data_IF_298912579895
#
_entry.id   IF_298912579895
#
_cell.length_a   1.000
_cell.length_b   1.000
_cell.length_c   1.000
_cell.angle_alpha   90.00
_cell.angle_beta   90.00
_cell.angle_gamma   90.00
#
_symmetry.space_group_name_H-M   'P 1'
#
loop_
_entity.id
_entity.type
_entity.pdbx_description
1 polymer ?
#
# COMPACT_ATOMS: atom_id res chain seq x y z
N UNK A 1 31.52 -21.79 5.32
CA UNK A 1 30.52 -21.95 5.09
C UNK A 1 30.00 -21.71 3.68
N UNK A 2 30.74 -20.83 2.74
CA UNK A 2 30.58 -20.29 1.77
C UNK A 2 31.34 -21.07 0.13
N UNK A 3 32.58 -21.53 1.06
CA UNK A 3 33.06 -22.83 -0.46
C UNK A 3 32.50 -23.59 -0.83
N UNK A 4 31.86 -24.53 -0.27
CA UNK A 4 30.60 -25.98 -0.67
C UNK A 4 29.82 -24.87 -1.58
N UNK A 5 29.18 -23.67 -1.13
CA UNK A 5 28.34 -23.01 -2.09
C UNK A 5 28.43 -22.59 -3.30
N UNK A 6 29.40 -21.98 -3.58
CA UNK A 6 30.97 -22.13 -5.05
C UNK A 6 30.60 -23.12 -5.58
N UNK A 7 31.53 -24.18 -4.77
CA UNK A 7 31.57 -25.24 -5.54
C UNK A 7 30.39 -26.10 -6.78
N UNK A 8 29.01 -25.93 -5.66
CA UNK A 8 28.14 -26.47 -6.03
C UNK A 8 27.50 -25.68 -7.32
N UNK A 9 27.79 -24.86 -7.33
CA UNK A 9 27.11 -23.87 -8.67
C UNK A 9 25.82 -22.95 -7.94
N UNK A 10 25.77 -23.38 -7.11
CA UNK A 10 24.19 -22.60 -6.53
C UNK A 10 24.15 -21.01 -5.87
N UNK A 11 25.75 -20.86 -5.95
CA UNK A 11 25.91 -19.38 -5.93
C UNK A 11 25.41 -18.37 -6.85
N UNK A 12 25.53 -19.27 -8.01
CA UNK A 12 25.43 -18.63 -9.70
C UNK A 12 23.92 -18.71 -9.61
N UNK A 13 23.11 -20.22 -9.48
CA UNK A 13 21.66 -19.84 -9.33
C UNK A 13 21.07 -19.04 -8.66
N UNK A 14 21.59 -18.73 -7.57
CA UNK A 14 21.08 -17.49 -6.34
C UNK A 14 21.35 -16.06 -7.30
N UNK A 15 22.15 -16.21 -7.70
CA UNK A 15 22.11 -15.02 -8.35
C UNK A 15 21.44 -14.55 -9.72
N UNK A 16 21.28 -15.62 -10.67
CA UNK A 16 20.28 -15.85 -11.52
C UNK A 16 18.76 -15.27 -11.10
N UNK A 17 18.04 -15.94 -10.25
CA UNK A 17 17.30 -16.12 -10.10
C UNK A 17 16.62 -14.77 -8.75
N UNK A 18 17.69 -13.86 -8.46
CA UNK A 18 17.76 -12.74 -8.01
C UNK A 18 17.47 -11.44 -9.31
N UNK A 19 18.40 -11.46 -9.88
CA UNK A 19 17.99 -10.65 -11.28
C UNK A 19 16.75 -11.34 -11.52
N UNK A 20 16.40 -12.89 -11.86
CA UNK A 20 15.19 -12.32 -12.60
C UNK A 20 13.92 -11.79 -11.84
N UNK A 21 14.13 -12.06 -10.42
CA UNK A 21 13.00 -11.46 -9.88
C UNK A 21 12.87 -9.84 -9.35
N UNK A 22 14.57 -9.45 -9.96
CA UNK A 22 14.06 -7.92 -9.57
C UNK A 22 13.91 -7.09 -11.03
N UNK A 23 14.25 -8.25 -12.52
CA UNK A 23 13.63 -7.99 -13.42
C UNK A 23 11.86 -7.48 -13.25
N UNK A 24 11.42 -8.91 -12.50
CA UNK A 24 9.64 -9.16 -12.57
C UNK A 24 9.45 -7.98 -11.69
N UNK A 25 10.06 -7.30 -10.88
CA UNK A 25 9.74 -6.04 -9.97
C UNK A 25 9.56 -5.41 -10.45
N UNK A 26 10.75 -4.34 -11.26
CA UNK A 26 10.74 -3.79 -12.02
C UNK A 26 10.03 -3.38 -13.21
N UNK A 27 9.42 -4.38 -13.96
CA UNK A 27 7.99 -4.34 -15.04
C UNK A 27 6.82 -4.36 -14.16
N UNK A 28 6.70 -4.96 -13.05
CA UNK A 28 5.37 -4.68 -12.09
C UNK A 28 5.32 -3.04 -11.82
N UNK A 29 6.53 -2.44 -11.77
CA UNK A 29 6.22 -1.45 -11.09
C UNK A 29 6.16 -0.28 -12.55
N UNK A 30 6.60 -0.92 -14.16
CA UNK A 30 5.89 0.07 -15.12
C UNK A 30 4.68 -0.55 -15.66
N UNK A 31 3.58 -1.15 -14.56
CA UNK A 31 2.69 -1.56 -14.92
C UNK A 31 1.42 -0.02 -14.15
N UNK A 32 0.42 -0.18 -14.87
CA UNK A 32 -0.66 0.68 -14.17
C UNK A 32 -0.97 0.20 -12.85
N UNK A 33 -0.92 1.45 -11.98
CA UNK A 33 -1.20 1.30 -10.46
C UNK A 33 -2.62 0.27 -9.78
N UNK A 34 -3.19 0.15 -10.97
CA UNK A 34 -4.57 -1.15 -10.75
C UNK A 34 -4.03 -2.28 -10.62
N UNK A 35 -3.00 -2.41 -11.84
CA UNK A 35 -2.63 -3.92 -12.38
C UNK A 35 -1.06 -4.34 -11.39
N UNK A 36 0.06 -2.83 -10.85
CA UNK A 36 0.70 -3.19 -10.11
C UNK A 36 1.04 -3.78 -8.82
N UNK A 37 -0.46 -3.79 -8.32
CA UNK A 37 -0.29 -5.16 -6.75
C UNK A 37 -0.84 -6.27 -7.42
N UNK A 38 -1.45 -6.73 -8.64
CA UNK A 38 -1.57 -8.26 -8.75
C UNK A 38 -0.30 -8.57 -9.06
N UNK A 39 0.45 -8.01 -9.68
CA UNK A 39 1.38 -8.58 -10.29
C UNK A 39 2.33 -8.40 -9.18
N UNK A 40 2.59 -7.34 -8.40
CA UNK A 40 3.57 -8.14 -6.91
C UNK A 40 3.22 -9.11 -6.25
N UNK A 41 1.23 -9.09 -5.78
CA UNK A 41 0.89 -10.41 -5.57
C UNK A 41 1.34 -11.59 -6.14
N UNK A 42 1.70 -11.95 -7.51
CA UNK A 42 1.92 -13.19 -8.46
C UNK A 42 3.44 -12.78 -8.32
N UNK A 43 4.10 -12.21 -8.05
CA UNK A 43 5.39 -12.25 -7.55
C UNK A 43 6.00 -13.26 -6.61
N UNK A 44 5.28 -12.15 -5.41
CA UNK A 44 5.54 -13.03 -4.36
C UNK A 44 4.54 -14.05 -3.76
N UNK A 45 3.83 -14.78 -4.77
CA UNK A 45 2.97 -16.16 -4.31
C UNK A 45 4.17 -16.92 -5.17
N UNK A 46 4.58 -16.87 -6.43
CA UNK A 46 6.14 -17.50 -7.21
C UNK A 46 7.20 -17.83 -6.49
N UNK A 47 7.45 -17.18 -5.07
CA UNK A 47 8.83 -17.16 -4.38
C UNK A 47 8.04 -17.67 -3.20
N UNK A 48 7.15 -17.56 -2.69
CA UNK A 48 6.53 -18.19 -1.35
C UNK A 48 6.12 -20.13 -1.97
N UNK A 49 6.06 -20.18 -2.77
CA UNK A 49 5.62 -21.78 -3.75
C UNK A 49 7.18 -22.48 -3.89
N UNK A 50 8.17 -21.89 -3.74
CA UNK A 50 9.90 -22.44 -4.13
C UNK A 50 9.78 -22.39 -5.80
N UNK A 51 9.11 -21.69 -6.11
CA UNK A 51 9.30 -21.52 -7.89
C UNK A 51 10.44 -21.21 -8.20
N UNK A 52 11.08 -20.51 -7.70
CA UNK A 52 12.20 -19.37 -7.97
C UNK A 52 13.61 -19.95 -6.76
N UNK A 53 13.43 -21.02 -6.28
CA UNK A 53 14.49 -21.58 -5.22
C UNK A 53 16.02 -21.20 -5.21
N UNK A 54 16.49 -20.01 -4.69
CA UNK A 54 17.59 -19.91 -4.28
C UNK A 54 17.58 -19.56 -3.05
N UNK A 55 18.67 -20.27 -2.01
CA UNK A 55 18.42 -20.83 -0.40
C UNK A 55 19.04 -19.16 -0.19
N UNK A 56 19.59 -18.85 -0.57
CA UNK A 56 19.83 -16.89 -0.17
C UNK A 56 19.17 -16.15 -0.73
N UNK A 57 18.35 -16.39 -2.05
CA UNK A 57 17.21 -15.35 -2.15
C UNK A 57 15.77 -15.90 -0.86
N UNK A 58 15.66 -16.77 -0.36
CA UNK A 58 14.50 -16.98 0.83
C UNK A 58 15.02 -16.13 2.26
N UNK A 59 16.18 -15.95 2.23
CA UNK A 59 16.87 -15.51 3.24
C UNK A 59 16.80 -13.55 3.37
N UNK A 60 17.45 -13.11 2.10
CA UNK A 60 17.10 -11.83 1.83
C UNK A 60 15.69 -11.53 1.34
N UNK A 61 14.70 -12.18 1.17
CA UNK A 61 13.08 -12.01 1.26
C UNK A 61 12.03 -11.02 1.72
N UNK A 62 13.05 -11.26 3.81
CA UNK A 62 11.93 -10.06 4.24
C UNK A 62 12.00 -9.05 3.82
N UNK A 63 13.29 -8.68 3.59
CA UNK A 63 13.66 -7.34 3.68
C UNK A 63 12.59 -6.72 2.37
N UNK A 64 12.04 -7.67 1.31
CA UNK A 64 11.91 -7.00 -0.23
C UNK A 64 10.28 -6.66 -0.07
N UNK A 65 9.67 -7.90 0.51
CA UNK A 65 7.69 -7.30 0.67
C UNK A 65 7.78 -5.83 1.79
N UNK A 66 8.67 -5.88 2.34
CA UNK A 66 8.54 -4.04 2.68
C UNK A 66 8.95 -3.04 1.93
N UNK A 67 9.71 -3.01 0.65
CA UNK A 67 10.56 -2.11 0.00
C UNK A 67 8.95 -2.03 -0.95
N UNK A 68 7.86 -2.93 -1.33
CA UNK A 68 7.03 -2.36 -2.32
C UNK A 68 5.85 -2.22 -1.48
N UNK A 69 5.03 -2.39 0.11
CA UNK A 69 4.44 -1.58 0.84
C UNK A 69 4.77 -0.18 1.32
N UNK A 70 6.09 0.00 1.26
CA UNK A 70 6.80 1.07 1.16
C UNK A 70 6.09 2.42 0.11
N UNK A 71 6.19 2.03 -1.22
CA UNK A 71 5.68 2.46 -2.71
C UNK A 71 4.19 2.28 -2.51
N UNK A 72 3.59 1.75 -2.70
CA UNK A 72 2.21 1.74 -1.97
C UNK A 72 1.51 2.22 -1.02
N UNK A 73 2.33 2.54 -0.16
CA UNK A 73 2.31 3.17 1.54
C UNK A 73 1.90 4.67 1.04
N UNK A 74 3.34 5.35 0.29
CA UNK A 74 3.08 6.51 0.04
C UNK A 74 1.82 6.83 -1.29
N UNK A 75 1.94 5.83 -2.06
CA UNK A 75 0.93 6.52 -3.10
C UNK A 75 -0.72 6.86 -2.29
N UNK A 76 -0.71 6.12 -1.30
CA UNK A 76 -2.00 5.94 -0.54
C UNK A 76 -1.83 7.38 0.06
N UNK A 77 -0.60 7.96 0.93
CA UNK A 77 -0.43 9.06 1.35
C UNK A 77 -0.97 9.88 0.45
N UNK A 78 -0.28 10.06 -0.53
CA UNK A 78 -0.31 11.23 -1.68
C UNK A 78 -2.41 11.12 -1.88
N UNK A 79 -2.94 10.29 -2.28
CA UNK A 79 -3.79 10.08 -2.76
C UNK A 79 -5.17 10.90 -1.60
N UNK A 80 -4.79 10.04 -0.69
CA UNK A 80 -5.89 10.45 0.81
C UNK A 80 -5.57 12.08 1.12
N UNK A 81 -4.32 12.92 0.81
CA UNK A 81 -3.77 14.02 1.37
C UNK A 81 -4.48 14.43 0.15
N UNK A 82 -4.49 14.53 -1.21
CA UNK A 82 -4.91 15.90 -2.67
C UNK A 82 -6.45 15.38 -2.56
N UNK A 83 -6.97 13.88 -1.97
CA UNK A 83 -8.40 14.15 -1.63
C UNK A 83 -8.85 14.63 -0.39
N UNK A 84 -8.33 15.04 0.66
CA UNK A 84 -8.29 15.82 1.87
C UNK A 84 -8.41 17.05 1.85
N UNK A 85 -7.26 17.67 0.71
CA UNK A 85 -7.51 19.30 -0.41
C UNK A 85 -8.33 19.84 -0.90
N UNK A 86 -9.37 18.44 -1.33
CA UNK A 86 -10.14 18.61 -2.59
C UNK A 86 -11.26 19.01 -1.67
N UNK A 87 -11.25 18.39 -0.72
CA UNK A 87 -12.77 18.34 0.33
C UNK A 87 -12.46 19.63 1.18
N UNK A 88 -11.67 20.48 1.50
CA UNK A 88 -11.38 21.59 2.49
C UNK A 88 -11.74 22.72 1.27
N UNK A 89 -10.97 22.86 -0.35
CA UNK A 89 -11.44 23.86 -0.92
C UNK A 89 -12.70 23.50 -1.25
N UNK A 90 -13.89 21.97 -1.24
CA UNK A 90 -15.00 22.43 -1.06
C UNK A 90 -15.76 23.04 -0.37
N UNK A 91 -15.44 22.67 1.27
CA UNK A 91 -15.82 23.26 2.37
C UNK A 91 -15.61 24.80 2.34
N UNK A 92 -14.73 25.53 1.81
CA UNK A 92 -14.68 26.57 2.03
C UNK A 92 -15.10 27.26 1.20
N UNK A 93 -15.61 27.06 -0.07
CA UNK A 93 -16.39 27.68 -1.44
C UNK A 93 -18.05 27.67 -0.91
N UNK A 94 -18.54 25.61 -0.11
CA UNK A 94 -19.82 25.41 0.07
C UNK A 94 -20.49 26.10 1.35
N UNK A 95 -19.12 26.14 2.31
CA UNK A 95 -19.65 26.77 4.12
C UNK A 95 -20.13 25.53 4.35
N UNK A 96 -19.76 24.19 4.04
CA UNK A 96 -20.30 22.78 4.37
C UNK A 96 -19.24 21.59 4.18
N UNK A 97 -19.14 20.85 4.60
CA UNK A 97 -18.17 19.40 3.73
C UNK A 97 -19.03 18.66 2.87
N UNK A 98 -18.60 17.97 1.83
CA UNK A 98 -19.09 17.30 1.09
C UNK A 98 -19.71 15.70 1.65
N UNK A 99 -20.82 15.59 0.67
CA UNK A 99 -21.78 14.48 1.13
C UNK A 99 -21.33 12.96 1.14
N UNK A 100 -20.63 13.19 -0.32
CA UNK A 100 -19.81 12.31 -0.93
C UNK A 100 -18.51 12.50 -1.88
N UNK A 101 -17.25 11.80 -1.66
CA UNK A 101 -16.38 12.60 -2.49
C UNK A 101 -16.10 13.00 -4.08
N UNK A 102 -17.73 12.07 -4.40
CA UNK A 102 -18.12 12.91 -5.77
C UNK A 102 -18.73 14.08 -6.12
N UNK A 103 -19.04 14.49 -4.84
CA UNK A 103 -19.11 16.15 -5.07
C UNK A 103 -18.09 16.68 -4.91
N UNK A 104 -16.52 16.45 -5.20
CA UNK A 104 -15.38 17.07 -5.45
C UNK A 104 -15.38 17.46 -6.77
N UNK A 105 -15.54 15.98 -7.74
CA UNK A 105 -15.78 16.00 -8.87
C UNK A 105 -16.77 16.89 -10.31
N UNK A 106 -16.29 17.57 -11.08
CA UNK A 106 -15.24 17.58 -11.43
C UNK A 106 -14.60 19.25 -11.07
N UNK A 107 -14.84 19.86 -10.08
CA UNK A 107 -14.98 20.93 -9.91
C UNK A 107 -13.69 21.31 -8.99
N UNK A 108 -13.49 20.60 -8.13
CA UNK A 108 -12.41 20.45 -7.27
C UNK A 108 -11.38 19.47 -7.80
N UNK A 109 -11.20 18.48 -8.46
CA UNK A 109 -10.60 17.62 -8.73
C UNK A 109 -11.49 16.65 -9.94
N UNK A 110 -10.80 16.41 -10.78
CA UNK A 110 -10.71 15.55 -12.44
C UNK A 110 -11.41 14.17 -11.89
N UNK A 111 -10.84 13.98 -11.29
CA UNK A 111 -11.18 12.07 -10.72
C UNK A 111 -10.99 11.98 -9.54
N UNK A 112 -11.42 11.25 -8.83
CA UNK A 112 -11.49 10.70 -7.48
C UNK A 112 -10.02 9.34 -7.40
N UNK A 113 -8.74 9.27 -6.92
CA UNK A 113 -7.94 8.67 -7.10
C UNK A 113 -8.30 7.33 -6.44
N UNK A 114 -8.21 6.23 -7.13
CA UNK A 114 -8.38 4.90 -6.21
C UNK A 114 -7.27 4.48 -5.11
N UNK A 115 -7.80 4.09 -4.24
CA UNK A 115 -7.01 2.88 -3.28
C UNK A 115 -5.88 2.43 -3.96
N UNK A 116 -4.63 2.69 -3.61
CA UNK A 116 -3.47 1.22 -4.40
C UNK A 116 -3.42 0.27 -3.84
N UNK A 117 -4.47 -0.38 -2.38
CA UNK A 117 -4.13 -1.18 -1.75
C UNK A 117 -5.33 -2.33 -2.31
N UNK A 118 -6.40 -1.81 -2.95
CA UNK A 118 -7.85 -2.30 -3.26
C UNK A 118 -8.20 -2.40 -4.69
N UNK A 119 -7.67 -1.26 -5.17
CA UNK A 119 -8.00 -0.52 -6.66
C UNK A 119 -9.80 0.18 -6.60
N UNK A 120 -10.34 0.29 -4.95
CA UNK A 120 -11.21 0.50 -4.83
C UNK A 120 -11.57 2.05 -4.98
N UNK A 121 -12.35 2.85 -5.50
CA UNK A 121 -12.45 4.50 -4.72
C UNK A 121 -12.08 4.79 -3.41
N UNK A 122 -11.20 5.17 -2.71
CA UNK A 122 -10.87 6.27 -1.29
C UNK A 122 -12.23 6.41 -0.56
N UNK A 123 -11.79 6.10 0.45
CA UNK A 123 -13.29 5.74 1.45
C UNK A 123 -12.96 7.06 2.23
N UNK A 124 -14.12 7.59 2.53
CA UNK A 124 -14.44 8.96 3.43
C UNK A 124 -15.74 8.76 4.09
N UNK A 125 -15.36 9.49 5.36
CA UNK A 125 -16.65 9.43 6.72
C UNK A 125 -16.42 10.77 7.30
N UNK A 126 -17.49 11.72 7.36
CA UNK A 126 -17.75 12.59 8.07
C UNK A 126 -18.27 12.31 9.43
N UNK A 127 -17.03 12.80 10.83
CA UNK A 127 -17.43 12.70 12.19
C UNK A 127 -17.73 13.30 12.77
N UNK A 128 -18.40 13.49 14.16
CA UNK A 128 -18.80 14.46 14.57
C UNK A 128 -17.28 16.19 15.12
N UNK A 129 -16.42 15.98 15.15
CA UNK A 129 -15.34 16.60 14.95
C UNK A 129 -14.49 17.10 13.58
N UNK A 130 -14.98 16.51 12.40
CA UNK A 130 -14.69 16.97 11.42
C UNK A 130 -14.46 15.85 10.10
N UNK A 131 -14.11 15.07 9.63
CA UNK A 131 -14.03 13.76 8.54
C UNK A 131 -12.14 13.43 8.62
N UNK A 132 -12.54 12.25 8.05
CA UNK A 132 -11.57 10.91 7.43
C UNK A 132 -11.21 10.76 5.87
N UNK A 133 -10.51 11.15 5.49
CA UNK A 133 -10.26 10.12 4.25
C UNK A 133 -9.22 9.18 4.13
N UNK A 134 -9.43 7.86 3.87
CA UNK A 134 -8.77 6.76 4.37
C UNK A 134 -8.41 5.58 2.72
N UNK A 135 -7.53 4.89 3.16
CA UNK A 135 -7.06 3.76 2.14
C UNK A 135 -6.90 2.53 3.14
N UNK A 136 -7.68 1.34 2.44
CA UNK A 136 -7.94 -0.28 3.69
C UNK A 136 -6.21 -0.48 3.75
N UNK A 137 -5.32 0.22 3.44
CA UNK A 137 -4.00 -0.19 3.91
C UNK A 137 -3.57 -1.89 3.51
N UNK A 138 -1.94 -2.34 4.57
CA UNK A 138 -1.49 -3.25 3.88
C UNK A 138 -2.23 -4.60 4.54
N UNK A 139 -2.95 -4.76 5.44
CA UNK A 139 -4.02 -5.42 5.58
C UNK A 139 -5.30 -5.69 4.89
N UNK A 140 -5.24 -5.03 3.95
CA UNK A 140 -6.75 -5.23 3.18
C UNK A 140 -7.86 -5.48 4.13
N UNK A 141 -7.94 -4.70 5.64
CA UNK A 141 -8.87 -5.03 6.15
C UNK A 141 -9.55 -3.27 6.23
N UNK A 142 -11.45 -3.13 5.78
CA UNK A 142 -11.29 -1.95 6.33
C UNK A 142 -11.79 -1.66 7.89
N UNK A 143 -10.63 -1.01 8.84
CA UNK A 143 -10.85 -0.50 10.06
C UNK A 143 -11.58 0.71 10.34
N UNK A 144 -12.62 1.23 9.26
CA UNK A 144 -13.22 2.47 9.66
C UNK A 144 -12.72 3.57 9.12
N UNK A 145 -11.61 3.97 8.84
CA UNK A 145 -10.70 4.91 8.96
C UNK A 145 -9.83 5.03 10.35
N UNK A 146 -9.87 3.64 11.28
CA UNK A 146 -9.25 4.08 12.08
C UNK A 146 -7.51 4.27 12.44
N UNK A 147 -7.16 5.54 12.63
CA UNK A 147 -5.60 6.01 12.86
C UNK A 147 -4.74 5.38 13.55
N UNK A 148 -3.66 5.05 13.11
CA UNK A 148 -2.46 4.66 13.95
C UNK A 148 -2.00 4.76 14.70
N UNK A 149 -1.97 4.04 16.02
CA UNK A 149 -1.73 4.73 17.45
C UNK A 149 -3.06 4.98 17.97
N UNK A 150 -4.27 5.20 17.26
CA UNK A 150 -5.49 5.40 18.34
C UNK A 150 -5.85 4.04 18.90
N UNK A 151 -5.91 2.78 18.33
CA UNK A 151 -6.10 1.77 19.04
C UNK A 151 -4.80 1.23 20.14
N UNK A 152 -5.63 0.37 20.82
CA UNK A 152 -4.87 -0.25 21.66
C UNK A 152 -3.64 -1.34 21.33
N UNK A 153 -3.12 -1.94 22.22
CA UNK A 153 -2.10 -3.18 21.52
C UNK A 153 -2.72 -4.26 21.98
N UNK A 154 -2.44 -5.46 20.71
CA UNK A 154 -2.90 -6.98 21.59
C UNK A 154 -1.85 -7.49 22.75
N UNK A 155 -2.86 -8.64 23.26
CA UNK A 155 -2.10 -9.00 24.38
C UNK A 155 -0.20 -9.75 24.17
N UNK A 156 -0.22 -9.56 22.86
CA UNK A 156 1.23 -9.43 22.24
C UNK A 156 2.20 -8.39 22.33
N UNK A 157 1.60 -6.98 22.56
CA UNK A 157 2.20 -5.28 22.59
C UNK A 157 2.44 -5.34 21.34
N UNK A 158 1.39 -6.04 20.17
CA UNK A 158 2.04 -5.38 18.91
C UNK A 158 0.87 -4.26 18.73
N UNK A 159 0.53 -3.26 17.52
CA UNK A 159 -0.38 -2.20 17.59
C UNK A 159 -1.78 -3.31 16.52
N UNK A 160 -2.70 -2.91 17.17
CA UNK A 160 -4.21 -3.25 16.41
C UNK A 160 -3.96 -2.64 14.91
N UNK A 161 -5.01 -3.46 14.21
CA UNK A 161 -4.81 -3.26 12.32
C UNK A 161 -5.42 -2.11 12.64
N UNK A 162 -5.10 -0.80 11.94
CA UNK A 162 -5.31 0.57 11.12
C UNK A 162 -5.19 0.50 9.64
N UNK A 163 -5.97 1.67 9.42
CA UNK A 163 -6.19 2.21 7.80
C UNK A 163 -5.18 3.40 7.84
N UNK A 164 -4.22 3.11 6.71
CA UNK A 164 -3.68 4.63 5.81
C UNK A 164 -4.68 5.97 6.07
N UNK A 165 -4.97 6.89 7.06
CA UNK A 165 -6.42 7.89 6.97
C UNK A 165 -5.10 9.24 7.12
N UNK A 166 -5.73 10.17 6.60
CA UNK A 166 -6.13 11.60 6.39
C UNK A 166 -7.35 12.04 7.50
N UNK A 167 -6.99 12.84 8.57
CA UNK A 167 -8.12 12.88 9.41
C UNK A 167 -7.73 14.32 9.83
N UNK A 168 -9.12 15.33 9.86
CA UNK A 168 -8.85 16.54 10.17
C UNK A 168 -9.65 16.66 11.50
N UNK A 169 -9.05 16.84 12.20
CA UNK A 169 -10.33 17.06 14.05
C UNK A 169 -10.36 18.65 14.44
N UNK A 170 -11.39 19.31 14.55
CA UNK A 170 -11.33 20.36 14.69
C UNK A 170 -12.53 20.48 16.21
#
# INVERSE_FOLDING_TARGET
>A
MLVPWKMLGLCYRDALAFIDLMQDLIDAMDLPNTERLAAFKAVQESINTGGRGGTLTGIIWPIRTYLINIDVRHLALLHTTQTALAVERYRLAEGRLPKSLDNLVPAYMDAIPDDPFDGSPLKYHVRQSGYVVYSVGEDLTDEGGTEQGTQGRDSRGKPLPYDITFVEER
#
